data_IF_177732587945
#
_entry.id   IF_177732587945
#
_cell.length_a   1.000
_cell.length_b   1.000
_cell.length_c   1.000
_cell.angle_alpha   90.00
_cell.angle_beta   90.00
_cell.angle_gamma   90.00
#
_symmetry.space_group_name_H-M   'P 1'
#
loop_
_entity.id
_entity.type
_entity.pdbx_description
1 polymer ?
#
# COMPACT_ATOMS: atom_id res chain seq x y z
N UNK A 1 16.02 -9.35 16.72
CA UNK A 1 15.85 -8.63 15.71
C UNK A 1 15.35 -8.65 14.92
N UNK A 2 13.86 -8.13 15.10
CA UNK A 2 13.01 -8.74 14.14
C UNK A 2 12.86 -8.61 12.99
N UNK A 3 12.98 -9.53 12.05
CA UNK A 3 12.49 -9.27 10.93
C UNK A 3 10.95 -8.50 10.60
N UNK A 4 11.13 -7.50 9.39
CA UNK A 4 10.08 -6.75 8.97
C UNK A 4 8.69 -7.67 8.59
N UNK A 5 7.79 -7.33 9.01
CA UNK A 5 6.53 -8.17 8.49
C UNK A 5 5.75 -7.65 7.59
N UNK A 6 5.37 -8.24 6.65
CA UNK A 6 5.64 -7.87 5.08
C UNK A 6 4.02 -7.63 4.39
N UNK A 7 3.83 -6.46 4.06
CA UNK A 7 2.66 -6.15 3.52
C UNK A 7 3.03 -6.10 1.98
N UNK A 8 1.84 -5.72 1.46
CA UNK A 8 1.96 -5.74 -0.49
C UNK A 8 2.01 -4.62 -0.98
N UNK A 9 2.12 -3.14 -0.02
CA UNK A 9 2.94 -1.65 -0.11
C UNK A 9 3.91 -1.61 1.19
N UNK A 10 5.55 -1.98 2.06
CA UNK A 10 6.21 -2.04 2.44
C UNK A 10 6.77 -0.40 2.26
N UNK A 11 6.49 -0.48 3.71
CA UNK A 11 8.20 0.94 4.29
C UNK A 11 9.03 0.13 4.50
N UNK A 12 10.31 0.09 3.85
CA UNK A 12 11.00 -0.29 4.19
C UNK A 12 12.33 0.73 4.50
N UNK A 13 13.12 1.19 5.60
CA UNK A 13 14.49 1.94 5.58
C UNK A 13 15.89 1.39 5.67
N UNK A 14 16.46 1.39 4.51
CA UNK A 14 17.57 1.11 4.56
C UNK A 14 18.88 1.93 5.47
N UNK A 15 19.44 1.74 6.57
CA UNK A 15 20.25 2.41 7.19
C UNK A 15 21.59 2.64 6.70
N UNK A 16 22.51 3.52 6.32
CA UNK A 16 22.06 4.55 7.00
C UNK A 16 21.38 5.64 6.40
N UNK A 17 20.91 5.40 5.09
CA UNK A 17 20.04 6.46 4.89
C UNK A 17 18.49 6.56 5.26
N UNK A 18 17.52 7.46 5.54
CA UNK A 18 16.28 7.40 6.60
C UNK A 18 15.20 6.98 5.12
N UNK A 19 14.95 6.53 4.48
CA UNK A 19 14.82 6.43 2.94
C UNK A 19 13.72 5.49 3.35
N UNK A 20 12.53 5.75 2.64
CA UNK A 20 11.34 4.78 2.73
C UNK A 20 11.19 4.46 1.21
N UNK A 21 11.17 3.18 0.87
CA UNK A 21 10.19 2.95 -0.62
C UNK A 21 9.05 2.02 -0.40
N UNK A 22 8.28 1.92 -1.55
CA UNK A 22 7.49 0.55 -2.01
C UNK A 22 7.53 -0.77 -2.56
N UNK A 23 7.28 -1.18 -2.58
CA UNK A 23 7.60 -2.81 -3.28
C UNK A 23 6.14 -2.87 -3.93
N UNK A 24 6.05 -2.88 -5.48
CA UNK A 24 5.30 -3.70 -6.10
C UNK A 24 4.86 -4.46 -7.22
N UNK A 25 6.21 -5.38 -6.97
CA UNK A 25 6.38 -6.38 -7.49
C UNK A 25 5.63 -7.33 -7.76
N UNK A 26 4.13 -7.54 -6.71
CA UNK A 26 3.00 -8.34 -7.00
C UNK A 26 1.73 -7.38 -7.66
N UNK A 27 1.87 -6.10 -7.03
CA UNK A 27 1.03 -4.96 -7.96
C UNK A 27 1.11 -4.95 -9.23
N UNK A 28 2.55 -4.94 -9.79
CA UNK A 28 2.63 -3.98 -11.06
C UNK A 28 2.15 -5.21 -12.44
N UNK A 29 2.70 -6.43 -11.85
CA UNK A 29 2.15 -7.63 -12.92
C UNK A 29 0.58 -7.84 -13.13
N UNK A 30 -0.36 -7.23 -11.92
CA UNK A 30 -1.36 -7.42 -11.94
C UNK A 30 -2.17 -6.27 -12.65
N UNK A 31 -1.48 -5.33 -12.52
CA UNK A 31 -2.34 -3.90 -13.42
C UNK A 31 -1.74 -3.87 -14.91
N UNK A 32 -0.42 -4.68 -14.90
CA UNK A 32 0.01 -4.83 -16.81
C UNK A 32 -1.00 -5.48 -17.04
N UNK A 33 -1.09 -6.90 -16.39
CA UNK A 33 -2.27 -7.74 -17.15
C UNK A 33 -3.90 -7.03 -17.47
N UNK A 34 -4.28 -5.95 -16.60
CA UNK A 34 -5.02 -5.44 -16.58
C UNK A 34 -5.31 -4.17 -17.31
N UNK A 35 -4.37 -3.57 -17.98
CA UNK A 35 -4.00 -2.40 -18.67
C UNK A 35 -4.23 -2.96 -20.15
N UNK A 36 -3.65 -4.45 -20.65
CA UNK A 36 -3.07 -4.98 -21.54
C UNK A 36 -4.51 -5.57 -22.17
N UNK A 37 -5.13 -6.04 -21.15
CA UNK A 37 -6.99 -6.90 -21.09
C UNK A 37 -7.67 -5.52 -21.70
N UNK A 38 -7.55 -4.83 -21.06
CA UNK A 38 -8.37 -3.37 -21.55
C UNK A 38 -7.92 -2.40 -22.49
N UNK A 39 -6.81 -2.65 -23.09
CA UNK A 39 -6.89 -1.52 -24.22
C UNK A 39 -7.95 -0.92 -25.01
N UNK A 40 -7.78 -0.18 -24.99
CA UNK A 40 -8.96 1.01 -26.17
C UNK A 40 -9.82 0.70 -25.93
N UNK A 41 -9.79 0.61 -24.20
CA UNK A 41 -11.28 1.04 -23.12
C UNK A 41 -10.86 2.20 -22.28
N UNK A 42 -12.19 2.81 -21.77
CA UNK A 42 -12.11 3.75 -20.80
C UNK A 42 -11.71 3.14 -19.56
N UNK A 43 -10.70 3.25 -18.38
CA UNK A 43 -10.39 2.59 -17.39
C UNK A 43 -10.48 3.82 -15.99
N UNK A 44 -10.87 2.74 -15.33
CA UNK A 44 -10.73 3.27 -13.54
C UNK A 44 -10.12 2.25 -12.62
N UNK A 45 -8.96 3.12 -12.40
CA UNK A 45 -8.23 2.12 -11.71
C UNK A 45 -8.59 2.55 -9.64
N UNK A 46 -9.28 1.08 -8.92
CA UNK A 46 -9.80 1.03 -7.43
C UNK A 46 -8.54 0.86 -6.61
N UNK A 47 -8.52 1.85 -5.76
CA UNK A 47 -7.37 1.46 -4.76
C UNK A 47 -7.84 1.57 -3.35
N UNK A 48 -8.90 0.04 -3.34
CA UNK A 48 -9.74 -0.11 -1.90
C UNK A 48 -9.47 -0.19 -0.83
N UNK A 49 -7.68 -0.59 -0.65
CA UNK A 49 -7.23 -1.05 0.80
C UNK A 49 -6.23 0.32 1.06
N UNK A 50 -6.36 1.19 2.09
CA UNK A 50 -5.79 1.34 2.62
C UNK A 50 -4.80 1.20 3.43
N UNK A 51 -3.54 1.41 3.48
CA UNK A 51 -2.38 1.05 4.75
C UNK A 51 -3.09 1.27 6.21
N UNK A 52 -2.81 0.46 6.86
CA UNK A 52 -3.08 0.61 8.49
C UNK A 52 -2.67 1.86 9.22
N UNK A 53 -1.40 2.12 8.50
CA UNK A 53 -0.45 3.07 9.36
C UNK A 53 -1.19 4.48 9.27
N UNK A 54 -2.38 4.69 8.75
CA UNK A 54 -2.59 5.60 8.62
C UNK A 54 -3.98 5.75 9.34
N UNK A 55 -4.30 4.69 10.48
CA UNK A 55 -5.24 4.68 11.46
C UNK A 55 -4.71 4.45 12.60
N UNK A 56 -5.40 5.05 13.67
CA UNK A 56 -5.03 4.94 15.39
C UNK A 56 -5.98 3.27 15.36
N UNK A 57 -4.53 2.41 16.12
CA UNK A 57 -4.51 0.97 16.48
C UNK A 57 -4.11 0.73 17.57
N UNK A 58 -5.45 0.51 18.64
CA UNK A 58 -5.22 0.01 20.13
C UNK A 58 -3.85 -1.28 20.36
N UNK A 59 -3.39 -2.45 19.06
CA UNK A 59 -2.78 -2.87 19.09
C UNK A 59 -2.50 -3.16 17.17
N UNK A 60 -1.45 -3.22 17.16
CA UNK A 60 -0.67 -3.37 15.83
C UNK A 60 -1.03 -4.72 15.09
N UNK A 61 -1.50 -4.63 14.11
CA UNK A 61 -1.95 -5.79 12.99
C UNK A 61 -1.09 -6.27 12.67
N UNK A 62 -0.77 -7.48 12.51
CA UNK A 62 0.00 -8.34 12.40
C UNK A 62 -0.10 -8.91 10.78
N UNK A 63 0.37 -8.57 9.87
CA UNK A 63 0.36 -9.57 8.28
C UNK A 63 1.09 -10.65 8.32
N UNK A 64 0.60 -11.88 7.87
CA UNK A 64 1.15 -12.96 7.24
C UNK A 64 2.72 -12.79 6.73
N UNK A 65 3.56 -13.69 6.84
CA UNK A 65 4.73 -13.27 6.08
C UNK A 65 4.81 -13.82 4.83
N UNK A 66 4.26 -14.61 4.40
CA UNK A 66 4.20 -15.07 3.09
C UNK A 66 3.03 -14.46 2.04
N UNK A 67 3.90 -13.60 1.29
CA UNK A 67 2.69 -12.35 0.74
C UNK A 67 1.56 -12.93 -0.55
N UNK A 68 1.30 -14.37 -0.23
CA UNK A 68 0.13 -14.98 -1.10
C UNK A 68 -0.81 -15.96 -0.08
N UNK A 69 -0.38 -15.02 1.62
CA UNK A 69 -1.21 -15.64 1.77
C UNK A 69 -2.32 -14.80 2.11
N UNK A 70 -3.97 -14.88 2.63
CA UNK A 70 -5.28 -14.30 2.58
C UNK A 70 -5.23 -14.04 3.83
N UNK A 71 -5.09 -12.60 4.09
CA UNK A 71 -5.45 -11.75 5.76
C UNK A 71 -6.92 -11.51 5.55
N UNK A 72 -8.20 -12.53 6.29
CA UNK A 72 -9.36 -11.60 6.17
C UNK A 72 -9.78 -10.39 7.19
N UNK A 73 -8.47 -10.24 7.95
CA UNK A 73 -8.43 -9.17 9.67
C UNK A 73 -7.95 -7.73 8.82
N UNK A 74 -7.39 -8.04 7.57
CA UNK A 74 -6.70 -6.77 7.14
C UNK A 74 -7.61 -5.21 7.65
N UNK A 75 -8.89 -5.34 7.62
CA UNK A 75 -9.82 -3.82 7.87
C UNK A 75 -9.22 -3.62 9.27
N UNK A 76 -8.63 -2.29 9.61
CA UNK A 76 -8.22 -2.29 10.87
C UNK A 76 -7.71 -0.61 11.25
N UNK A 77 -8.93 -0.12 12.26
CA UNK A 77 -9.18 1.18 12.32
C UNK A 77 -9.87 1.91 12.08
N UNK A 78 -10.71 2.62 12.66
CA UNK A 78 -11.61 3.89 11.50
C UNK A 78 -11.78 4.94 12.23
N UNK A 79 -10.45 5.59 12.74
CA UNK A 79 -10.26 6.63 12.69
C UNK A 79 -8.62 7.41 12.44
N UNK A 80 -8.17 8.14 11.84
CA UNK A 80 -6.90 8.36 11.31
C UNK A 80 -5.93 9.12 12.31
N UNK A 81 -4.97 8.84 12.03
CA UNK A 81 -3.74 8.89 12.97
C UNK A 81 -3.43 10.67 12.93
N UNK A 82 -3.32 11.60 11.56
CA UNK A 82 -4.05 12.50 11.07
C UNK A 82 -5.19 13.00 10.98
N UNK A 83 -5.77 13.99 11.26
CA UNK A 83 -7.01 14.39 10.96
C UNK A 83 -7.37 15.50 10.01
N UNK A 84 -6.05 15.81 9.56
CA UNK A 84 -6.38 16.74 8.23
C UNK A 84 -5.98 16.04 7.73
N UNK A 85 -6.05 14.55 7.09
CA UNK A 85 -5.96 13.58 5.95
C UNK A 85 -4.70 13.78 5.32
N UNK A 86 -3.90 14.85 5.65
CA UNK A 86 -2.99 15.36 4.65
C UNK A 86 -2.23 13.67 4.36
N UNK A 87 -1.56 12.77 4.99
CA UNK A 87 -1.05 11.81 4.87
C UNK A 87 -1.92 10.83 4.34
N UNK A 88 -3.20 10.71 4.09
CA UNK A 88 -4.23 10.17 3.61
C UNK A 88 -4.00 10.31 1.92
N UNK A 89 -4.13 11.95 1.34
CA UNK A 89 -4.10 12.48 0.64
C UNK A 89 -2.52 12.16 -0.09
N UNK A 90 -1.32 12.49 0.76
CA UNK A 90 0.32 11.69 0.22
C UNK A 90 0.18 10.42 -0.01
N UNK A 91 -0.65 9.54 0.45
CA UNK A 91 -0.56 8.42 0.42
C UNK A 91 -0.93 7.80 -1.28
N UNK A 92 -2.28 8.77 -1.56
CA UNK A 92 -2.81 8.60 -2.99
C UNK A 92 -1.94 9.12 -4.09
N UNK A 93 -1.62 10.00 -3.45
CA UNK A 93 -0.77 11.26 -4.46
C UNK A 93 0.59 10.26 -5.18
N UNK A 94 0.99 9.68 -4.09
CA UNK A 94 2.44 8.80 -4.52
C UNK A 94 2.19 8.13 -5.23
N UNK A 95 0.66 7.03 -4.72
CA UNK A 95 0.13 5.77 -5.28
C UNK A 95 0.10 6.36 -7.10
N UNK A 96 -0.50 7.51 -7.27
CA UNK A 96 -0.95 8.01 -8.69
C UNK A 96 0.10 8.41 -9.25
N UNK A 97 1.07 9.32 -8.37
CA UNK A 97 2.51 9.36 -8.97
C UNK A 97 3.36 8.19 -9.37
N UNK A 98 3.35 7.16 -9.15
CA UNK A 98 4.11 5.89 -9.40
C UNK A 98 3.54 5.39 -10.75
N UNK A 99 2.18 5.29 -10.70
CA UNK A 99 1.70 4.60 -11.95
C UNK A 99 1.39 5.33 -13.17
N UNK A 100 1.02 6.51 -13.16
CA UNK A 100 1.24 7.66 -14.19
C UNK A 100 2.47 8.28 -14.50
N UNK A 101 3.30 7.65 -14.02
CA UNK A 101 4.65 8.18 -14.08
C UNK A 101 4.90 9.99 -14.28
N UNK A 102 4.33 10.54 -13.55
CA UNK A 102 4.34 11.84 -12.79
C UNK A 102 5.14 12.31 -11.59
#
# INVERSE_FOLDING_TARGET
KDKLKRLLIQIQCDPPQNNTYYNFTYLDTMLEDYLDATDGHSRVISYCTQPNWLFKQDTPHIYPDNASLTDWRYPVGTKLVNDTRQALGDYYGRLFAWYARV
#
